data_IF_998249286000
#
_entry.id   IF_998249286000
#
_cell.length_a   1.000
_cell.length_b   1.000
_cell.length_c   1.000
_cell.angle_alpha   90.00
_cell.angle_beta   90.00
_cell.angle_gamma   90.00
#
_symmetry.space_group_name_H-M   'P 1'
#
loop_
_entity.id
_entity.type
_entity.pdbx_description
1 polymer ?
#
# COMPACT_ATOMS: atom_id res chain seq x y z
N UNK A 1 -8.44 -10.06 10.87
CA UNK A 1 -8.59 -8.70 9.76
C UNK A 1 -7.29 -7.72 10.23
N UNK A 2 -6.69 -7.63 9.56
CA UNK A 2 -5.16 -7.30 9.83
C UNK A 2 -4.81 -5.51 9.81
N UNK A 3 -6.27 -4.78 8.99
CA UNK A 3 -6.73 -3.41 8.90
C UNK A 3 -7.49 -2.99 9.38
N UNK A 4 -8.14 -3.02 10.73
CA UNK A 4 -9.30 -2.36 10.94
C UNK A 4 -9.59 -0.86 10.52
N UNK A 5 -8.77 0.20 10.75
CA UNK A 5 -8.66 1.29 10.58
C UNK A 5 -8.76 1.54 8.91
N UNK A 6 -8.05 1.26 8.13
CA UNK A 6 -8.36 1.31 6.87
C UNK A 6 -9.94 0.43 6.27
N UNK A 7 -9.86 -0.50 6.67
CA UNK A 7 -11.27 -1.29 6.56
C UNK A 7 -12.69 -0.49 6.73
N UNK A 8 -12.17 0.58 7.63
CA UNK A 8 -13.17 1.48 7.89
C UNK A 8 -13.50 2.81 6.78
N UNK A 9 -12.31 3.16 5.84
CA UNK A 9 -12.34 4.23 4.77
C UNK A 9 -12.70 2.93 3.55
N UNK A 10 -11.92 2.22 3.15
CA UNK A 10 -11.65 1.41 1.94
C UNK A 10 -12.64 -0.38 2.68
N UNK A 11 -14.03 -0.86 2.44
CA UNK A 11 -14.83 -2.10 3.35
C UNK A 11 -14.12 -3.25 2.23
N UNK A 12 -13.70 -3.35 1.20
CA UNK A 12 -13.22 -3.90 0.13
C UNK A 12 -12.14 -4.77 0.74
N UNK A 13 -11.11 -4.37 1.82
CA UNK A 13 -10.16 -5.30 2.06
C UNK A 13 -10.51 -5.73 3.24
N UNK A 14 -11.90 -5.89 3.53
CA UNK A 14 -12.38 -7.08 4.50
C UNK A 14 -12.34 -8.38 3.99
N UNK A 15 -12.46 -8.57 3.07
CA UNK A 15 -13.04 -9.42 1.86
C UNK A 15 -11.97 -10.20 1.36
N UNK A 16 -10.55 -9.50 1.73
CA UNK A 16 -9.35 -10.56 1.18
C UNK A 16 -9.35 -9.92 -0.18
N UNK A 17 -9.84 -8.52 -0.67
CA UNK A 17 -9.41 -8.30 -2.10
C UNK A 17 -7.73 -7.43 -1.94
N UNK A 18 -7.39 -7.98 -3.06
CA UNK A 18 -6.24 -7.32 -3.39
C UNK A 18 -6.30 -5.59 -4.22
N UNK A 19 -5.35 -5.51 -3.31
CA UNK A 19 -5.43 -3.39 -3.77
C UNK A 19 -5.59 -3.45 -5.53
N UNK A 20 -4.60 -4.37 -6.48
CA UNK A 20 -5.52 -4.25 -7.61
C UNK A 20 -6.85 -4.66 -8.18
N UNK A 21 -7.52 -5.70 -7.21
CA UNK A 21 -8.66 -6.05 -7.37
C UNK A 21 -10.05 -4.92 -6.87
N UNK A 22 -9.83 -4.29 -5.59
CA UNK A 22 -10.30 -3.14 -5.32
C UNK A 22 -9.94 -1.76 -6.29
N UNK A 23 -9.43 -1.77 -7.02
CA UNK A 23 -8.56 -0.60 -7.67
C UNK A 23 -9.03 -0.37 -9.39
N UNK A 24 -9.21 -1.93 -9.42
CA UNK A 24 -9.52 -2.22 -11.27
C UNK A 24 -10.64 -2.69 -11.54
N UNK A 25 -11.43 -1.95 -11.48
CA UNK A 25 -12.88 -1.83 -11.73
C UNK A 25 -12.47 -1.13 -13.46
N UNK A 26 -12.07 -1.88 -14.48
CA UNK A 26 -12.20 -1.45 -15.70
C UNK A 26 -13.38 -1.24 -16.08
N UNK A 27 -13.85 -0.23 -16.11
CA UNK A 27 -14.95 0.61 -16.57
C UNK A 27 -16.08 1.42 -15.81
N UNK A 28 -15.81 0.86 -14.48
CA UNK A 28 -16.48 1.52 -13.17
C UNK A 28 -16.26 2.67 -12.82
N UNK A 29 -16.77 3.55 -12.49
CA UNK A 29 -16.50 5.13 -11.81
C UNK A 29 -16.41 4.67 -10.55
N UNK A 30 -17.02 3.95 -9.90
CA UNK A 30 -17.35 3.55 -8.38
C UNK A 30 -15.70 3.92 -7.68
N UNK A 31 -15.84 4.82 -5.91
CA UNK A 31 -14.63 4.74 -5.63
C UNK A 31 -14.72 3.35 -4.86
N UNK A 32 -13.62 2.88 -4.53
CA UNK A 32 -13.49 1.83 -3.55
C UNK A 32 -13.58 2.61 -2.17
N UNK A 33 -13.74 3.80 -2.56
CA UNK A 33 -13.73 4.62 -0.47
C UNK A 33 -15.09 5.03 -0.03
N UNK A 34 -15.57 4.72 1.19
CA UNK A 34 -16.96 4.57 1.46
C UNK A 34 -17.41 6.60 0.97
N UNK A 35 -18.77 6.50 1.24
CA UNK A 35 -19.14 7.84 0.90
C UNK A 35 -18.61 9.02 1.34
N UNK A 36 -18.56 10.07 0.50
CA UNK A 36 -17.44 11.64 1.47
C UNK A 36 -16.29 11.30 1.63
N UNK A 37 -15.44 10.20 1.29
CA UNK A 37 -13.93 10.08 1.35
C UNK A 37 -13.59 10.64 -0.16
N UNK A 38 -12.32 10.89 0.06
CA UNK A 38 -11.45 11.55 -0.95
C UNK A 38 -10.52 11.10 -1.27
N UNK A 39 -9.37 10.60 0.03
CA UNK A 39 -8.20 9.69 0.54
C UNK A 39 -8.18 9.15 1.54
N UNK A 40 -7.07 8.45 1.54
CA UNK A 40 -6.52 7.47 2.79
C UNK A 40 -6.07 8.33 3.72
N UNK A 41 -6.77 8.92 4.31
CA UNK A 41 -7.15 9.70 5.66
C UNK A 41 -7.81 9.38 7.32
N UNK A 42 -7.65 9.35 8.00
CA UNK A 42 -8.93 9.16 9.71
C UNK A 42 -9.64 9.82 8.90
N UNK A 43 -11.17 9.21 9.42
CA UNK A 43 -12.26 10.19 8.19
C UNK A 43 -11.89 10.04 6.95
N UNK A 44 -11.39 9.86 5.67
CA UNK A 44 -11.12 9.85 4.51
C UNK A 44 -11.45 11.41 3.84
N UNK A 45 -11.30 12.29 4.17
CA UNK A 45 -11.29 13.69 4.48
C UNK A 45 -9.63 14.24 3.91
N UNK A 46 -9.69 15.54 3.38
CA UNK A 46 -8.33 16.04 3.42
C UNK A 46 -9.09 17.68 3.31
N UNK A 47 -7.87 18.57 4.02
CA UNK A 47 -8.45 19.81 3.84
C UNK A 47 -7.00 20.46 3.46
N UNK A 48 -6.44 19.81 3.00
CA UNK A 48 -5.28 20.04 2.06
C UNK A 48 -5.85 20.42 0.70
N UNK A 49 -4.31 21.57 -0.07
CA UNK A 49 -4.81 21.22 -1.68
C UNK A 49 -4.83 19.82 -2.53
N UNK A 50 -5.56 19.63 -3.46
CA UNK A 50 -5.46 18.99 -4.18
C UNK A 50 -4.35 19.11 -5.15
N UNK A 51 -3.92 18.09 -5.92
CA UNK A 51 -2.88 18.10 -7.05
C UNK A 51 -3.38 18.59 -8.02
N UNK A 52 -2.96 19.36 -9.50
CA UNK A 52 -3.46 20.21 -10.43
C UNK A 52 -3.78 19.18 -11.42
N UNK A 53 -5.15 19.40 -12.17
CA UNK A 53 -4.79 18.09 -13.47
C UNK A 53 -5.68 16.90 -12.86
N UNK A 54 -5.26 16.56 -11.97
CA UNK A 54 -6.16 15.29 -11.80
C UNK A 54 -7.58 14.97 -12.39
N UNK A 55 -8.02 14.19 -13.22
CA UNK A 55 -8.95 13.13 -13.89
C UNK A 55 -10.27 12.94 -12.87
N UNK A 56 -11.48 13.00 -13.33
CA UNK A 56 -12.47 12.31 -12.26
C UNK A 56 -11.95 11.10 -11.98
N UNK A 57 -11.27 10.27 -12.46
CA UNK A 57 -11.25 8.61 -12.29
C UNK A 57 -10.13 8.94 -11.34
N UNK A 58 -9.09 9.76 -11.75
CA UNK A 58 -7.68 9.80 -10.12
C UNK A 58 -8.37 10.19 -8.86
N UNK A 59 -9.58 11.19 -9.14
CA UNK A 59 -10.67 12.12 -7.99
C UNK A 59 -11.44 11.26 -7.34
N UNK A 60 -11.82 10.20 -7.91
CA UNK A 60 -12.70 9.24 -7.03
C UNK A 60 -12.09 7.49 -6.63
N UNK A 61 -10.58 7.49 -7.06
CA UNK A 61 -10.26 6.10 -6.89
C UNK A 61 -9.37 6.22 -5.59
N UNK A 62 -9.03 7.51 -5.07
CA UNK A 62 -8.51 7.98 -3.90
C UNK A 62 -7.09 7.97 -3.33
N UNK A 63 -6.76 6.74 -4.38
CA UNK A 63 -5.06 5.97 -4.16
C UNK A 63 -5.07 5.65 -5.78
N UNK A 64 -3.52 5.60 -5.79
CA UNK A 64 -3.17 5.29 -7.56
C UNK A 64 -1.61 4.69 -6.93
N UNK A 65 -1.79 2.88 -6.78
CA UNK A 65 -0.30 2.43 -7.00
C UNK A 65 0.35 2.32 -8.39
N UNK A 66 1.93 2.37 -7.89
CA UNK A 66 2.88 2.14 -8.54
C UNK A 66 3.72 1.42 -7.36
N UNK A 67 4.05 -0.25 -8.47
CA UNK A 67 4.87 -1.34 -7.89
C UNK A 67 6.00 -0.93 -8.50
N UNK A 68 7.39 -1.41 -7.59
CA UNK A 68 9.05 -1.77 -8.34
C UNK A 68 9.74 -2.07 -7.47
N UNK A 69 9.06 -3.54 -8.14
CA UNK A 69 10.09 -4.70 -7.76
C UNK A 69 11.70 -4.42 -8.13
N UNK A 70 12.47 -5.15 -7.32
CA UNK A 70 11.89 -5.43 -5.49
C UNK A 70 11.94 -4.57 -4.42
N UNK A 71 12.09 -3.20 -4.78
CA UNK A 71 12.64 -1.64 -4.32
C UNK A 71 11.45 -1.59 -3.20
N UNK A 72 10.61 -1.18 -3.92
CA UNK A 72 9.57 -0.47 -3.23
C UNK A 72 8.28 -0.58 -3.89
N UNK A 73 7.34 0.22 -3.90
CA UNK A 73 6.15 1.16 -4.26
C UNK A 73 5.67 2.46 -4.22
N UNK A 74 5.17 3.05 -4.46
CA UNK A 74 4.67 4.66 -4.19
C UNK A 74 2.70 4.58 -4.11
N UNK A 75 2.20 5.31 -3.29
CA UNK A 75 0.99 5.26 -3.39
C UNK A 75 0.46 6.80 -3.20
N UNK A 76 -0.03 7.11 -4.80
CA UNK A 76 -0.17 8.81 -4.61
C UNK A 76 -1.97 8.84 -4.75
N UNK A 77 -2.42 9.56 -3.26
CA UNK A 77 -3.42 10.24 -3.34
C UNK A 77 -3.83 11.89 -3.56
N UNK A 78 -4.41 12.38 -3.84
CA UNK A 78 -4.96 13.07 -4.03
C UNK A 78 -3.90 14.75 -3.72
N UNK A 79 -3.63 14.55 -2.17
CA UNK A 79 -3.22 15.98 -1.97
C UNK A 79 -1.54 15.26 -1.38
N UNK A 80 -0.87 14.36 -1.78
CA UNK A 80 0.18 13.97 -1.17
C UNK A 80 0.54 12.58 -2.14
N UNK A 81 1.99 12.21 -2.07
CA UNK A 81 2.44 11.20 -2.37
C UNK A 81 3.08 10.21 -1.31
N UNK A 82 3.05 8.83 -0.91
CA UNK A 82 3.68 7.83 -0.35
C UNK A 82 4.72 6.96 -0.88
N UNK A 83 6.02 7.24 -0.96
CA UNK A 83 7.04 6.37 -0.85
C UNK A 83 7.38 5.29 -0.17
N UNK A 84 7.16 4.00 -0.45
CA UNK A 84 7.90 2.97 0.82
C UNK A 84 9.48 2.20 0.03
N UNK A 85 10.26 2.36 0.59
CA UNK A 85 11.30 2.24 0.14
C UNK A 85 11.83 0.96 0.96
N UNK A 86 12.48 -0.73 0.03
CA UNK A 86 12.75 -1.69 1.03
C UNK A 86 13.88 -1.88 0.67
N UNK A 87 14.86 -1.63 2.12
CA UNK A 87 15.86 -2.11 2.01
C UNK A 87 16.63 -3.61 2.74
N UNK A 88 16.75 -4.48 1.58
CA UNK A 88 17.00 -5.92 2.38
C UNK A 88 18.08 -5.60 3.44
N UNK A 89 18.59 -5.83 4.53
CA UNK A 89 19.60 -5.83 5.84
C UNK A 89 20.09 -7.15 5.90
N UNK A 90 19.26 -8.15 5.21
CA UNK A 90 20.13 -9.74 5.81
C UNK A 90 18.89 -10.43 5.39
N UNK A 91 18.97 -11.96 5.71
CA UNK A 91 17.84 -12.89 4.67
C UNK A 91 16.83 -12.42 5.60
N UNK A 92 16.32 -12.31 7.18
CA UNK A 92 15.51 -12.55 7.91
C UNK A 92 15.29 -10.49 7.84
N UNK A 93 15.87 -9.63 7.76
CA UNK A 93 15.91 -7.99 8.06
C UNK A 93 15.71 -7.74 6.74
N UNK A 94 15.00 -6.56 6.97
CA UNK A 94 14.00 -5.46 6.00
C UNK A 94 13.96 -4.21 6.22
N UNK A 95 14.76 -3.01 6.08
CA UNK A 95 14.50 -1.92 6.46
C UNK A 95 13.36 -0.96 5.52
N UNK A 96 12.22 -1.18 6.66
CA UNK A 96 11.27 -0.14 5.50
C UNK A 96 11.67 1.40 5.19
N UNK A 97 11.62 2.42 4.41
CA UNK A 97 11.76 3.81 4.89
C UNK A 97 10.49 4.56 3.86
N UNK A 98 9.59 5.04 4.81
CA UNK A 98 8.56 5.46 4.46
C UNK A 98 8.46 7.35 4.31
N UNK A 99 8.22 7.45 3.52
CA UNK A 99 8.40 9.05 2.62
C UNK A 99 7.54 9.82 1.99
N UNK A 100 6.71 10.58 2.59
CA UNK A 100 5.88 11.76 2.78
C UNK A 100 6.18 12.31 1.58
N UNK A 101 5.73 12.84 0.47
CA UNK A 101 5.53 13.82 -0.60
C UNK A 101 4.74 14.62 -0.98
N UNK A 102 4.95 16.05 -0.05
CA UNK A 102 3.79 16.53 -0.92
C UNK A 102 4.58 18.87 -1.19
N UNK A 103 3.38 18.68 -2.03
CA UNK A 103 4.13 20.53 -2.79
C UNK A 103 4.62 21.33 -1.60
N UNK A 104 5.39 22.25 -1.69
CA UNK A 104 5.60 23.47 -1.00
C UNK A 104 5.24 24.04 -0.53
N UNK A 105 4.00 24.68 -1.19
CA UNK A 105 2.62 24.91 -0.90
C UNK A 105 1.50 24.91 0.17
N UNK A 106 1.73 23.01 -0.09
CA UNK A 106 0.80 22.61 0.51
C UNK A 106 1.18 22.26 2.35
N UNK A 107 2.72 22.64 2.65
CA UNK A 107 3.42 22.79 3.89
C UNK A 107 3.25 24.47 4.67
N UNK A 108 2.85 25.32 3.84
CA UNK A 108 2.39 26.52 4.46
C UNK A 108 0.62 26.67 4.09
N UNK A 109 0.17 25.46 4.38
CA UNK A 109 -1.28 25.44 4.41
C UNK A 109 -1.79 25.41 5.88
N UNK A 110 -2.64 26.78 6.38
CA UNK A 110 -3.29 26.49 8.02
C UNK A 110 -3.63 25.31 8.25
N UNK A 111 -4.28 24.42 7.45
CA UNK A 111 -4.33 22.83 7.67
C UNK A 111 -3.36 21.96 7.74
N UNK A 112 -2.72 22.03 7.29
CA UNK A 112 -1.48 21.42 7.84
C UNK A 112 -0.75 20.34 8.83
N UNK A 113 -0.84 19.52 8.70
CA UNK A 113 -0.13 18.77 10.00
C UNK A 113 0.42 17.94 9.56
N UNK A 114 1.55 17.26 9.96
CA UNK A 114 2.37 16.15 9.72
C UNK A 114 1.79 14.96 10.51
N UNK A 115 1.11 14.79 11.61
CA UNK A 115 0.70 13.95 12.38
C UNK A 115 -0.32 13.65 11.57
N UNK A 116 -1.46 14.20 11.34
CA UNK A 116 -2.55 13.81 10.78
C UNK A 116 -2.48 13.14 9.43
N UNK A 117 -1.41 13.61 8.44
CA UNK A 117 -0.78 13.46 6.86
C UNK A 117 -0.40 11.69 7.30
N UNK A 118 -0.03 11.52 8.10
CA UNK A 118 0.67 10.25 8.64
C UNK A 118 0.22 9.17 9.21
N UNK A 119 -0.94 9.49 10.35
CA UNK A 119 -1.46 8.53 11.41
C UNK A 119 -1.64 7.42 10.98
N UNK A 120 -2.82 7.25 9.57
CA UNK A 120 -3.28 6.14 8.99
C UNK A 120 -2.66 5.01 7.88
N UNK A 121 -1.44 5.59 7.63
CA UNK A 121 -0.29 5.13 6.66
C UNK A 121 0.95 4.30 7.76
N UNK A 122 0.73 4.85 8.72
CA UNK A 122 2.06 4.54 10.44
C UNK A 122 1.29 3.55 10.46
N UNK A 123 -0.06 3.14 11.12
CA UNK A 123 -0.74 2.13 11.09
C UNK A 123 -0.83 0.56 10.39
N UNK A 124 -0.80 1.19 9.43
CA UNK A 124 -1.05 0.17 8.07
C UNK A 124 0.14 -0.32 8.58
N UNK A 125 0.87 0.42 7.76
CA UNK A 125 2.37 -0.08 7.79
C UNK A 125 2.99 -0.97 8.84
N UNK A 126 2.66 -0.42 10.25
CA UNK A 126 3.17 -1.26 11.50
C UNK A 126 2.20 -2.43 11.54
N UNK A 127 0.96 -2.85 11.11
CA UNK A 127 0.28 -3.90 11.31
C UNK A 127 0.97 -4.41 10.19
N UNK A 128 1.66 -4.33 8.42
CA UNK A 128 2.01 -5.26 8.28
C UNK A 128 3.31 -5.75 8.53
N UNK A 129 4.16 -4.76 8.95
CA UNK A 129 5.37 -5.35 9.36
C UNK A 129 5.16 -6.52 10.58
N UNK A 130 4.00 -6.26 11.91
CA UNK A 130 3.97 -6.91 12.64
C UNK A 130 3.65 -8.45 12.02
N UNK A 131 2.56 -8.63 10.81
CA UNK A 131 2.36 -9.66 10.21
C UNK A 131 3.17 -10.30 9.39
N UNK A 132 3.90 -9.83 8.73
CA UNK A 132 5.39 -10.24 8.34
C UNK A 132 6.34 -10.42 8.85
N UNK A 133 6.57 -10.32 10.48
CA UNK A 133 7.39 -10.79 11.58
C UNK A 133 7.24 -11.69 11.88
N UNK A 134 5.86 -12.51 12.09
CA UNK A 134 4.68 -13.41 12.39
C UNK A 134 4.71 -13.96 11.27
N UNK A 135 4.83 -14.18 10.15
CA UNK A 135 4.97 -15.14 9.13
C UNK A 135 6.22 -15.72 9.18
N UNK A 136 7.34 -14.91 9.46
CA UNK A 136 8.85 -15.65 9.23
C UNK A 136 9.60 -16.33 10.07
N UNK A 137 8.47 -15.78 11.50
CA UNK A 137 8.71 -16.96 12.58
C UNK A 137 8.03 -18.13 12.40
N UNK A 138 7.13 -17.91 11.77
CA UNK A 138 6.21 -19.66 11.17
C UNK A 138 7.48 -20.03 10.56
N UNK A 139 7.74 -19.56 9.56
CA UNK A 139 8.23 -20.48 8.39
C UNK A 139 9.57 -21.22 8.87
N UNK A 140 10.53 -20.66 10.08
CA UNK A 140 11.30 -21.39 11.15
C UNK A 140 10.68 -22.62 11.89
N UNK A 141 9.54 -22.83 11.38
CA UNK A 141 8.89 -23.80 12.24
C UNK A 141 9.07 -25.63 11.66
N UNK A 142 10.11 -26.50 11.89
CA UNK A 142 10.25 -27.84 11.49
C UNK A 142 9.13 -28.27 10.67
N UNK A 143 7.94 -28.14 11.33
CA UNK A 143 6.90 -28.62 10.72
C UNK A 143 6.46 -27.71 9.26
N UNK A 144 6.61 -26.35 8.86
CA UNK A 144 6.28 -25.88 7.96
C UNK A 144 6.99 -26.83 6.67
N UNK A 145 6.15 -26.63 5.56
CA UNK A 145 6.98 -27.56 4.53
C UNK A 145 6.61 -26.51 3.23
N UNK A 146 5.67 -25.64 2.83
CA UNK A 146 5.21 -25.10 1.83
C UNK A 146 4.07 -24.43 2.10
N UNK A 147 3.59 -23.10 1.86
CA UNK A 147 2.15 -22.56 1.28
C UNK A 147 1.64 -22.73 0.34
N UNK A 148 0.60 -22.47 0.16
CA UNK A 148 -0.05 -22.15 -1.15
C UNK A 148 -0.68 -20.99 -1.26
N UNK A 149 -0.80 -20.67 -2.60
CA UNK A 149 -1.34 -18.66 -2.77
C UNK A 149 -3.44 -19.25 -3.59
N UNK A 150 -3.77 -17.87 -2.77
CA UNK A 150 -5.50 -18.36 -3.28
C UNK A 150 -5.19 -17.37 -4.26
N UNK A 151 -6.35 -17.29 -5.61
CA UNK A 151 -6.56 -16.57 -6.15
C UNK A 151 -6.51 -15.37 -6.34
N UNK A 152 -7.01 -14.88 -4.84
CA UNK A 152 -6.51 -13.15 -4.57
C UNK A 152 -4.99 -12.94 -4.54
N UNK A 153 -4.11 -13.75 -4.23
CA UNK A 153 -2.47 -13.39 -4.39
C UNK A 153 -1.96 -13.55 -5.63
N UNK A 154 -2.60 -12.78 -6.38
CA UNK A 154 -1.75 -12.61 -7.72
C UNK A 154 -0.73 -11.90 -7.42
N UNK A 155 -0.40 -10.76 -7.24
CA UNK A 155 0.74 -10.02 -7.39
C UNK A 155 2.04 -10.85 -6.41
N UNK A 156 1.47 -11.62 -5.43
CA UNK A 156 2.51 -12.72 -4.35
C UNK A 156 3.24 -13.71 -5.77
N UNK A 157 2.20 -14.01 -6.70
CA UNK A 157 2.73 -15.44 -7.95
C UNK A 157 3.84 -14.50 -8.26
N UNK A 158 3.30 -13.71 -8.66
CA UNK A 158 4.07 -12.51 -10.08
C UNK A 158 5.37 -12.34 -9.43
N UNK A 159 5.32 -12.12 -8.57
CA UNK A 159 6.67 -11.23 -7.54
C UNK A 159 7.37 -13.25 -7.26
N UNK A 160 7.00 -14.36 -6.98
CA UNK A 160 7.48 -15.31 -6.69
C UNK A 160 8.55 -15.78 -8.05
N UNK A 161 7.66 -15.95 -9.21
CA UNK A 161 8.22 -16.25 -10.75
C UNK A 161 8.89 -14.85 -10.79
N UNK A 162 9.31 -13.74 -10.72
CA UNK A 162 10.07 -12.95 -11.14
C UNK A 162 11.39 -13.15 -10.28
N UNK A 163 11.18 -13.73 -9.25
CA UNK A 163 12.36 -13.98 -8.18
C UNK A 163 12.94 -15.34 -8.80
N UNK A 164 12.51 -16.29 -9.33
CA UNK A 164 12.86 -17.28 -10.37
C UNK A 164 13.92 -16.94 -11.25
N UNK A 165 13.22 -16.38 -11.85
CA UNK A 165 14.05 -15.85 -13.37
C UNK A 165 15.16 -15.27 -12.89
N UNK A 166 15.05 -14.44 -12.04
CA UNK A 166 16.35 -13.69 -11.34
C UNK A 166 17.36 -14.47 -10.41
N UNK A 167 17.12 -15.48 -10.38
CA UNK A 167 18.09 -16.49 -9.74
C UNK A 167 18.30 -17.91 -10.48
N UNK A 168 17.67 -18.03 -11.89
CA UNK A 168 18.09 -18.64 -13.02
C UNK A 168 19.34 -18.11 -13.54
N UNK A 169 19.33 -16.71 -13.77
CA UNK A 169 20.20 -15.74 -14.99
C UNK A 169 21.26 -15.46 -13.75
N UNK A 170 21.01 -15.63 -12.50
CA UNK A 170 22.60 -15.25 -11.98
C UNK A 170 23.76 -16.70 -11.67
N UNK A 171 23.08 -17.83 -12.28
CA UNK A 171 23.44 -18.86 -12.12
C UNK A 171 24.12 -19.15 -13.28
N UNK A 172 23.96 -18.88 -14.36
CA UNK A 172 24.35 -18.74 -15.87
C UNK A 172 25.62 -18.14 -16.28
#
# INVERSE_FOLDING_TARGET
MVHPELCRIVPQFRDGLATGNVMRSDGDISSPLIEGAVTWSVGGATSLPWFEGLTEREQRAGATFGVFPPSGYVVVHVDYARLVHMLPTGPEHTRLEVSWLVPPKTVEHPGFSVEKLIELAETVVREDGRASEINQKGLRSNRHKAGVLVPQEIFVRDFHDWVREQLDEAND
#
